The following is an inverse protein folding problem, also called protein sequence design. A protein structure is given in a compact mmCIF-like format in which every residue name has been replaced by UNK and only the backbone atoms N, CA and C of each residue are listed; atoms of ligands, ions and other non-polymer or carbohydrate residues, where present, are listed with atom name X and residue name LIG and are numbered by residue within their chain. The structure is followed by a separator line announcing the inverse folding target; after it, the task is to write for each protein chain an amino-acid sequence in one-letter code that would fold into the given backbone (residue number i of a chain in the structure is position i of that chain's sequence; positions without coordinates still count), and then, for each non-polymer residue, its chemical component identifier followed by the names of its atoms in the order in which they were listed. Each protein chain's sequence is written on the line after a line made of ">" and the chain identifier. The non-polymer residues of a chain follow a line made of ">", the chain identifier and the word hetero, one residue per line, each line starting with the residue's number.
data_IF_031151532050
#
_entry.id   IF_031151532050
#
_cell.length_a   1.000
_cell.length_b   1.000
_cell.length_c   1.000
_cell.angle_alpha   90.00
_cell.angle_beta   90.00
_cell.angle_gamma   90.00
#
_symmetry.space_group_name_H-M   'P 1'
#
loop_
_entity.id
_entity.type
_entity.pdbx_description
1 polymer ?
#
# COMPACT_ATOMS: atom_id res chain seq x y z
N UNK A 1 9.87 -21.24 -14.19
CA UNK A 1 8.62 -20.58 -12.41
C UNK A 1 7.21 -20.57 -13.25
N UNK A 2 6.01 -19.92 -12.95
CA UNK A 2 5.13 -19.54 -13.21
C UNK A 2 4.72 -17.56 -12.94
N UNK A 3 5.15 -16.55 -13.84
CA UNK A 3 5.31 -15.85 -13.69
C UNK A 3 3.90 -15.14 -12.58
N UNK A 4 4.26 -14.05 -11.89
CA UNK A 4 3.08 -13.21 -11.30
C UNK A 4 1.53 -13.23 -11.08
N UNK A 5 1.10 -13.56 -10.81
CA UNK A 5 -0.50 -13.50 -11.04
C UNK A 5 -1.05 -11.93 -10.48
N UNK A 6 -1.38 -11.68 -11.75
CA UNK A 6 -2.89 -10.44 -11.32
C UNK A 6 -4.11 -10.53 -11.30
N UNK A 7 -3.97 -10.19 -10.18
CA UNK A 7 -6.06 -10.29 -9.54
C UNK A 7 -6.48 -8.71 -9.76
N UNK A 8 -7.69 -8.75 -10.17
CA UNK A 8 -8.28 -6.94 -10.05
C UNK A 8 -9.63 -7.27 -9.04
N UNK A 9 -9.13 -7.19 -7.70
CA UNK A 9 -10.40 -7.18 -6.92
C UNK A 9 -11.15 -5.67 -7.15
N UNK A 10 -10.58 -4.44 -7.82
CA UNK A 10 -11.92 -3.24 -8.33
C UNK A 10 -11.04 -3.15 -9.64
N UNK A 11 -11.80 -1.61 -10.44
CA UNK A 11 -11.29 -0.93 -11.31
C UNK A 11 -9.88 -0.54 -11.07
N UNK A 12 -9.81 -0.06 -10.13
CA UNK A 12 -8.26 0.88 -9.73
C UNK A 12 -7.46 -0.11 -8.61
N UNK A 13 -7.02 -1.32 -8.27
CA UNK A 13 -7.01 -2.12 -7.94
C UNK A 13 -5.66 -3.60 -8.09
N UNK A 14 -4.61 -2.95 -8.50
CA UNK A 14 -3.71 -4.18 -8.84
C UNK A 14 -3.28 -4.72 -7.95
N UNK A 15 -3.83 -6.15 -7.56
CA UNK A 15 -2.83 -6.97 -6.77
C UNK A 15 -1.64 -7.73 -7.41
N UNK A 16 -0.75 -7.78 -7.84
CA UNK A 16 0.70 -8.28 -8.10
C UNK A 16 0.79 -9.29 -7.13
N UNK A 17 0.72 -10.63 -7.01
CA UNK A 17 0.71 -11.67 -6.48
C UNK A 17 2.29 -12.70 -6.88
N UNK A 18 3.65 -11.60 -6.84
CA UNK A 18 4.78 -12.55 -7.06
C UNK A 18 5.50 -12.42 -5.58
N UNK A 19 5.07 -13.70 -5.32
CA UNK A 19 5.66 -14.25 -4.43
C UNK A 19 6.93 -14.72 -4.60
N UNK A 20 8.13 -13.52 -4.29
CA UNK A 20 9.82 -13.69 -4.32
C UNK A 20 9.99 -14.59 -3.95
N UNK A 21 11.49 -15.66 -4.08
CA UNK A 21 11.80 -16.52 -2.91
C UNK A 21 12.09 -15.79 -1.28
N UNK A 22 11.65 -14.48 -0.98
CA UNK A 22 11.90 -13.95 -0.12
C UNK A 22 10.30 -13.85 0.91
N UNK A 23 9.14 -14.23 0.23
CA UNK A 23 8.32 -14.10 1.38
C UNK A 23 7.47 -12.85 1.01
N UNK A 24 7.96 -11.86 -0.07
CA UNK A 24 7.41 -10.66 -0.32
C UNK A 24 6.29 -10.80 -1.12
N UNK A 25 4.94 -9.95 -0.73
CA UNK A 25 3.60 -10.12 -1.53
C UNK A 25 3.66 -8.67 -1.86
N UNK A 26 3.70 -8.34 -3.41
CA UNK A 26 3.96 -6.77 -3.96
C UNK A 26 2.34 -6.12 -3.82
N UNK A 27 1.91 -4.82 -3.86
CA UNK A 27 0.97 -4.39 -4.22
C UNK A 27 0.70 -2.53 -4.90
N UNK A 28 -0.01 -2.54 -6.06
CA UNK A 28 0.21 -1.31 -6.19
C UNK A 28 -1.45 -0.99 -6.68
N UNK A 29 -1.83 0.52 -6.12
CA UNK A 29 -3.07 0.61 -5.85
C UNK A 29 -3.27 2.44 -6.56
N UNK A 30 -3.83 2.93 -7.16
CA UNK A 30 -4.17 4.27 -7.71
C UNK A 30 -5.58 4.23 -7.15
N UNK A 31 -6.16 5.47 -6.70
CA UNK A 31 -7.11 6.62 -6.26
C UNK A 31 -7.07 7.99 -6.56
N UNK A 32 -7.43 7.75 -7.92
CA UNK A 32 -7.57 9.33 -8.59
C UNK A 32 -6.03 9.65 -8.62
N UNK A 33 -5.89 11.03 -7.99
CA UNK A 33 -4.82 11.42 -8.04
C UNK A 33 -3.20 10.92 -7.12
N UNK A 34 -3.89 10.07 -6.36
CA UNK A 34 -2.79 9.45 -5.22
C UNK A 34 -2.48 8.00 -5.68
N UNK A 35 -1.10 7.26 -5.55
CA UNK A 35 -0.89 6.24 -6.08
C UNK A 35 -0.02 5.60 -4.69
N UNK A 36 0.01 4.39 -4.43
CA UNK A 36 0.60 3.65 -3.39
C UNK A 36 1.42 2.19 -3.70
N UNK A 37 2.28 1.92 -4.51
CA UNK A 37 2.92 0.62 -4.72
C UNK A 37 3.85 0.29 -3.46
N UNK A 38 4.04 -1.10 -3.18
CA UNK A 38 4.94 -2.09 -2.10
C UNK A 38 5.29 -3.15 -2.39
N UNK A 39 5.64 -3.60 -1.14
CA UNK A 39 5.64 -5.01 -0.65
C UNK A 39 5.47 -5.15 1.12
N UNK A 40 4.74 -6.63 1.32
CA UNK A 40 5.11 -6.70 2.61
C UNK A 40 5.69 -8.23 2.42
N UNK A 41 6.41 -8.20 3.69
CA UNK A 41 7.33 -9.66 4.16
C UNK A 41 6.31 -10.60 4.47
N UNK A 42 5.89 -11.44 4.53
CA UNK A 42 4.44 -12.38 4.96
C UNK A 42 5.42 -12.97 6.66
N UNK A 43 6.73 -12.92 6.78
CA UNK A 43 7.04 -13.67 7.75
C UNK A 43 7.66 -12.60 8.90
N UNK A 44 8.24 -11.76 8.49
CA UNK A 44 8.52 -10.60 9.46
C UNK A 44 8.02 -9.29 9.56
N UNK A 45 7.10 -8.81 8.81
CA UNK A 45 5.88 -7.88 8.46
C UNK A 45 6.65 -6.44 8.16
N UNK A 46 7.81 -7.17 7.80
CA UNK A 46 8.76 -6.02 6.68
C UNK A 46 8.05 -5.72 5.41
N UNK A 47 8.25 -4.16 5.40
CA UNK A 47 7.32 -3.71 4.42
C UNK A 47 8.06 -2.28 3.99
N UNK A 48 8.08 -2.12 2.54
CA UNK A 48 8.38 -0.98 2.33
C UNK A 48 7.50 -0.05 1.08
N UNK A 49 7.27 0.94 1.24
CA UNK A 49 5.78 1.89 0.03
C UNK A 49 6.93 3.03 -0.32
N UNK A 50 6.26 3.49 -1.39
CA UNK A 50 6.46 4.70 -2.33
C UNK A 50 4.93 4.88 -2.56
N UNK A 51 4.80 6.57 -2.55
CA UNK A 51 3.52 6.89 -2.68
C UNK A 51 3.79 8.40 -3.65
N UNK A 52 2.88 8.64 -4.42
CA UNK A 52 2.38 9.44 -5.03
C UNK A 52 1.09 10.20 -5.00
N UNK A 53 1.38 11.47 -4.99
CA UNK A 53 0.41 12.85 -4.76
C UNK A 53 0.53 13.65 -5.97
N UNK A 54 -0.74 13.68 -6.71
CA UNK A 54 -0.29 14.49 -8.30
C UNK A 54 0.86 14.08 -8.91
N UNK A 55 1.33 13.03 -8.76
CA UNK A 55 2.58 12.56 -9.83
C UNK A 55 3.29 12.66 -9.23
N UNK A 56 3.93 13.33 -7.57
CA UNK A 56 5.29 13.42 -7.46
C UNK A 56 5.30 12.72 -6.18
N UNK A 57 6.39 12.00 -6.51
CA UNK A 57 6.53 10.18 -5.44
C UNK A 57 7.39 11.06 -4.58
N UNK A 58 7.08 10.25 -3.69
CA UNK A 58 7.86 9.90 -2.56
C UNK A 58 8.72 8.98 -2.11
N UNK A 59 9.94 8.99 -2.26
CA UNK A 59 10.80 8.04 -2.33
C UNK A 59 10.54 6.64 -1.36
N UNK A 60 10.97 5.49 -1.50
CA UNK A 60 10.64 4.30 -0.43
C UNK A 60 10.91 4.55 1.03
N UNK A 61 10.15 4.33 1.85
CA UNK A 61 9.80 4.16 3.06
C UNK A 61 9.29 3.05 3.63
N UNK A 62 10.66 2.73 4.72
CA UNK A 62 10.57 1.23 5.20
C UNK A 62 10.31 1.21 6.48
N UNK A 63 9.63 0.51 6.63
CA UNK A 63 8.90 -0.24 8.13
C UNK A 63 8.80 -1.34 8.40
N UNK A 64 7.83 -1.87 9.96
CA UNK A 64 7.23 -2.89 9.67
C UNK A 64 5.89 -2.77 9.79
N UNK A 65 4.65 -3.54 9.78
CA UNK A 65 3.66 -3.57 9.87
C UNK A 65 3.07 -3.73 11.13
N UNK A 66 3.80 -4.64 12.09
CA UNK A 66 3.66 -4.50 13.44
C UNK A 66 3.00 -3.35 14.53
N UNK A 67 3.55 -2.09 13.95
CA UNK A 67 4.06 -0.77 14.28
C UNK A 67 3.01 0.35 13.49
N UNK A 68 2.82 -0.37 12.19
CA UNK A 68 2.48 0.72 11.26
C UNK A 68 3.03 1.40 10.18
N UNK A 69 2.76 1.82 9.56
CA UNK A 69 4.13 2.68 8.58
C UNK A 69 2.80 3.78 8.05
N UNK A 70 2.69 5.01 8.37
CA UNK A 70 1.98 6.32 8.07
C UNK A 70 2.59 7.05 7.72
N UNK A 71 2.53 7.53 6.06
CA UNK A 71 3.52 9.07 4.92
C UNK A 71 2.47 10.31 5.30
N UNK A 72 2.92 11.09 5.91
CA UNK A 72 1.66 12.41 5.92
C UNK A 72 2.25 13.52 5.20
N UNK A 73 1.13 13.49 4.44
CA UNK A 73 1.71 15.27 3.53
C UNK A 73 0.91 16.23 3.98
N UNK A 74 1.81 17.34 4.46
CA UNK A 74 1.26 18.55 5.25
C UNK A 74 1.26 19.69 4.08
N UNK A 75 1.40 19.52 3.07
CA UNK A 75 1.50 20.98 2.07
C UNK A 75 -0.30 20.99 1.11
N UNK A 76 -0.12 21.32 0.36
CA UNK A 76 -1.61 21.90 -0.14
C UNK A 76 -2.04 20.60 -0.67
N UNK A 77 -2.09 19.60 -0.39
CA UNK A 77 -3.05 17.79 -0.74
C UNK A 77 -2.68 17.53 0.70
N UNK A 78 -3.06 18.20 2.08
CA UNK A 78 -2.96 17.21 3.33
C UNK A 78 -3.44 16.18 3.27
N UNK A 79 -3.03 15.31 3.92
CA UNK A 79 -3.37 13.72 4.03
C UNK A 79 -2.36 13.22 4.67
N UNK A 80 -3.13 11.46 4.34
CA UNK A 80 -2.33 10.35 4.82
C UNK A 80 -2.18 9.15 4.29
N UNK A 81 -1.18 8.60 3.78
CA UNK A 81 -1.82 7.11 3.95
C UNK A 81 -1.02 6.13 4.99
N UNK A 82 -1.90 5.31 5.29
CA UNK A 82 -1.73 4.34 6.89
C UNK A 82 -1.54 3.53 5.94
N UNK A 83 -0.60 2.07 6.22
CA UNK A 83 -0.28 0.76 6.16
C UNK A 83 -0.65 0.31 7.39
N UNK A 84 -1.21 -0.46 7.23
CA UNK A 84 -1.33 -1.23 9.24
C UNK A 84 -2.17 -3.22 8.85
N UNK A 85 -1.78 -3.59 9.98
CA UNK A 85 -2.59 -4.80 9.95
C UNK A 85 -3.99 -5.05 10.73
N UNK A 86 -4.38 -5.78 10.45
CA UNK A 86 -5.91 -5.85 10.78
C UNK A 86 -5.92 -7.47 11.05
N UNK A 87 -6.21 -8.15 12.01
CA UNK A 87 -6.78 -8.98 12.54
C UNK A 87 -5.28 -10.01 12.41
N UNK A 88 -4.21 -9.31 12.26
CA UNK A 88 -2.81 -10.31 12.69
C UNK A 88 -2.36 -10.50 11.16
N UNK A 89 -3.37 -10.94 10.04
CA UNK A 89 -2.90 -11.23 8.90
C UNK A 89 -3.52 -10.73 8.05
N UNK A 90 -4.25 -9.82 7.94
CA UNK A 90 -4.53 -8.84 6.78
C UNK A 90 -3.98 -7.54 6.51
N UNK A 91 -3.52 -7.05 5.64
CA UNK A 91 -3.02 -5.98 5.19
C UNK A 91 -3.48 -4.69 4.72
N UNK A 92 -3.86 -3.83 5.51
CA UNK A 92 -4.84 -2.74 5.12
C UNK A 92 -4.51 -1.42 4.55
N UNK A 93 -4.57 -0.72 3.91
CA UNK A 93 -4.32 0.90 3.37
C UNK A 93 -5.49 1.88 3.73
N UNK A 94 -5.06 2.49 4.84
CA UNK A 94 -6.28 3.63 4.95
C UNK A 94 -5.40 5.35 3.93
N UNK A 95 -6.47 5.38 2.61
CA UNK A 95 -6.00 6.76 2.43
C UNK A 95 -7.48 7.67 2.66
N UNK A 96 -6.51 8.57 3.28
CA UNK A 96 -7.07 9.78 3.80
C UNK A 96 -6.38 11.17 2.78
N UNK A 97 -6.97 11.66 2.31
CA UNK A 97 -6.98 13.17 1.50
C UNK A 97 -7.83 14.00 1.74
N UNK A 98 -8.06 14.82 2.59
CA UNK A 98 -9.64 15.52 2.72
C UNK A 98 -9.80 16.44 1.39
N UNK A 99 -8.56 17.19 0.80
CA UNK A 99 -9.06 18.21 -0.38
C UNK A 99 -9.20 16.96 -1.54
N UNK A 100 -9.03 15.64 -1.59
CA UNK A 100 -9.50 15.06 -2.81
C UNK A 100 -10.40 13.86 -2.33
N UNK A 101 -11.07 14.26 -1.44
CA UNK A 101 -12.30 13.66 -0.79
C UNK A 101 -12.18 12.08 -0.71
N UNK A 102 -10.81 11.67 -0.02
CA UNK A 102 -10.57 10.08 -0.14
C UNK A 102 -10.87 10.15 1.23
N UNK A 103 -10.98 9.45 1.93
CA UNK A 103 -11.20 9.06 3.24
C UNK A 103 -11.74 7.31 3.23
N UNK A 104 -11.04 6.30 2.93
CA UNK A 104 -11.22 5.02 3.40
C UNK A 104 -10.57 3.62 3.45
N UNK A 105 -10.65 2.67 3.93
CA UNK A 105 -9.73 1.61 3.79
C UNK A 105 -9.89 0.46 3.02
N UNK A 106 -8.66 0.55 2.39
CA UNK A 106 -8.66 -0.62 1.12
C UNK A 106 -7.90 -2.18 2.28
N UNK A 107 -8.61 -3.08 1.83
CA UNK A 107 -7.75 -4.25 2.06
C UNK A 107 -6.47 -4.68 0.87
N UNK A 108 -5.53 -4.97 1.11
CA UNK A 108 -4.68 -4.77 0.32
C UNK A 108 -4.22 -6.66 0.04
N UNK A 109 -3.85 -7.21 1.01
CA UNK A 109 -3.73 -8.71 0.78
C UNK A 109 -4.39 -9.50 2.06
N UNK A 110 -4.35 -10.39 2.18
CA UNK A 110 -3.75 -11.81 3.86
C UNK A 110 -2.29 -12.22 3.26
N UNK A 111 -1.68 -12.13 4.24
CA UNK A 111 -0.84 -12.46 4.40
C UNK A 111 -0.11 -13.94 5.50
#
# INVERSE_FOLDING_TARGET
>A
MPGPTISRENPETYIVKDIDTDHRSNFANKYGEVEVRGYVNGEDFETAIETSVKGTWAGPLYGNLKDGLVVKYDDDTKGEFKLYLKNGTEVWLRVDFSSLRLGDDHKLITV
#
